data_IF_908446273933
#
_entry.id   IF_908446273933
#
_cell.length_a   1.000
_cell.length_b   1.000
_cell.length_c   1.000
_cell.angle_alpha   90.00
_cell.angle_beta   90.00
_cell.angle_gamma   90.00
#
_symmetry.space_group_name_H-M   'P 1'
#
loop_
_entity.id
_entity.type
_entity.pdbx_description
1 polymer ?
#
# COMPACT_ATOMS: atom_id res chain seq x y z
N UNK A 1 63.44 50.49 -18.67
CA UNK A 1 62.62 50.73 -17.08
C UNK A 1 61.21 51.11 -17.75
N UNK A 2 60.68 51.79 -18.99
CA UNK A 2 59.40 52.23 -19.42
C UNK A 2 58.62 51.00 -19.79
N UNK A 3 59.25 50.06 -20.33
CA UNK A 3 58.42 49.36 -21.13
C UNK A 3 57.72 48.16 -20.53
N UNK A 4 58.71 47.59 -18.89
CA UNK A 4 58.35 47.01 -17.89
C UNK A 4 57.01 47.22 -16.92
N UNK A 5 56.90 48.81 -16.81
CA UNK A 5 55.98 49.60 -16.11
C UNK A 5 54.60 49.63 -17.18
N UNK A 6 54.54 49.39 -17.92
CA UNK A 6 53.37 49.47 -19.22
C UNK A 6 52.91 47.73 -19.03
N UNK A 7 53.36 46.95 -18.98
CA UNK A 7 53.40 45.35 -18.92
C UNK A 7 52.51 45.06 -17.77
N UNK A 8 53.22 45.74 -16.58
CA UNK A 8 52.11 45.80 -15.24
C UNK A 8 51.33 46.38 -15.03
N UNK A 9 51.02 47.67 -15.80
CA UNK A 9 49.73 48.91 -15.94
C UNK A 9 48.77 48.04 -16.57
N UNK A 10 49.22 47.01 -18.03
CA UNK A 10 48.34 46.08 -18.69
C UNK A 10 47.56 45.16 -17.60
N UNK A 11 48.37 44.60 -17.41
CA UNK A 11 48.43 43.34 -16.41
C UNK A 11 47.06 43.60 -15.38
N UNK A 12 47.56 44.43 -14.71
CA UNK A 12 46.49 45.09 -13.43
C UNK A 12 45.10 45.76 -14.11
N UNK A 13 45.14 46.37 -15.14
CA UNK A 13 43.68 46.66 -16.22
C UNK A 13 42.93 45.50 -16.40
N UNK A 14 43.89 44.40 -17.43
CA UNK A 14 43.06 43.14 -17.13
C UNK A 14 42.55 42.25 -16.28
N UNK A 15 43.08 42.52 -14.47
CA UNK A 15 42.96 41.46 -13.78
C UNK A 15 41.85 42.86 -13.44
N UNK A 16 41.61 43.60 -13.30
CA UNK A 16 40.48 44.72 -12.78
C UNK A 16 39.70 44.08 -13.81
N UNK A 17 39.27 44.21 -14.89
CA UNK A 17 38.66 43.94 -15.75
C UNK A 17 37.78 42.42 -15.84
N UNK A 18 38.60 41.65 -15.49
CA UNK A 18 38.34 40.06 -14.87
C UNK A 18 36.93 39.87 -13.80
N UNK A 19 37.96 40.85 -12.96
CA UNK A 19 37.28 40.76 -11.28
C UNK A 19 35.51 41.71 -11.74
N UNK A 20 35.45 42.55 -12.64
CA UNK A 20 34.38 43.15 -12.99
C UNK A 20 33.17 42.21 -13.55
N UNK A 21 33.33 41.18 -13.83
CA UNK A 21 32.85 40.28 -15.00
C UNK A 21 31.61 39.40 -14.43
N UNK A 22 32.02 39.33 -13.20
CA UNK A 22 31.24 38.25 -12.03
C UNK A 22 29.88 38.68 -11.42
N UNK A 23 28.73 38.94 -12.05
CA UNK A 23 27.56 39.04 -12.18
C UNK A 23 26.65 37.56 -11.96
N UNK A 24 26.82 37.51 -10.86
CA UNK A 24 25.78 36.37 -10.57
C UNK A 24 23.92 36.80 -11.14
N UNK A 25 24.02 36.20 -12.20
CA UNK A 25 22.21 36.38 -12.51
C UNK A 25 21.13 35.84 -11.47
N UNK A 26 20.74 36.93 -11.05
CA UNK A 26 19.75 36.19 -9.70
C UNK A 26 18.54 35.83 -10.52
N UNK A 27 18.67 34.51 -10.15
CA UNK A 27 17.75 34.14 -10.90
C UNK A 27 16.27 34.39 -10.13
N UNK A 28 15.62 34.89 -10.41
CA UNK A 28 14.13 35.43 -9.57
C UNK A 28 13.53 33.84 -9.48
N UNK A 29 13.45 33.27 -8.35
CA UNK A 29 12.72 32.44 -7.98
C UNK A 29 10.87 33.00 -8.32
N UNK A 30 10.71 32.47 -9.63
CA UNK A 30 9.33 32.38 -9.30
C UNK A 30 8.78 31.33 -8.86
N UNK A 31 8.32 31.71 -7.23
CA UNK A 31 7.44 30.93 -7.04
C UNK A 31 5.87 30.91 -7.46
N UNK A 32 5.57 30.09 -8.24
CA UNK A 32 3.66 30.36 -8.56
C UNK A 32 3.06 29.80 -7.01
N UNK A 33 2.64 30.76 -6.36
CA UNK A 33 2.45 30.51 -4.97
C UNK A 33 0.63 29.84 -5.29
N UNK A 34 0.68 28.40 -6.57
CA UNK A 34 -0.74 28.00 -6.38
C UNK A 34 -1.76 28.11 -5.37
N UNK A 35 -1.93 28.86 -5.14
CA UNK A 35 -3.42 28.78 -4.15
C UNK A 35 -4.30 28.18 -4.16
N UNK A 36 -4.11 27.13 -3.41
CA UNK A 36 -4.67 25.63 -3.48
C UNK A 36 -6.73 26.01 -3.18
N UNK A 37 -7.33 26.05 -4.15
CA UNK A 37 -8.52 26.68 -4.05
C UNK A 37 -9.42 25.78 -3.68
N UNK A 38 -10.17 26.01 -2.23
CA UNK A 38 -11.11 24.93 -1.47
C UNK A 38 -11.93 24.45 -2.77
N UNK A 39 -12.16 23.20 -3.02
CA UNK A 39 -13.42 22.80 -4.03
C UNK A 39 -14.71 22.95 -2.51
N UNK A 40 -15.81 23.24 -3.27
CA UNK A 40 -17.37 23.51 -2.48
C UNK A 40 -17.98 23.84 -3.35
N UNK A 41 -19.24 23.28 -2.75
CA UNK A 41 -20.40 22.92 -3.03
C UNK A 41 -21.37 24.23 -4.10
N UNK A 42 -20.67 25.33 -3.96
CA UNK A 42 -20.74 26.43 -4.49
C UNK A 42 -20.55 26.49 -5.99
N UNK A 43 -19.20 25.51 -6.20
CA UNK A 43 -19.06 25.97 -7.85
C UNK A 43 -20.08 24.99 -8.42
N UNK A 44 -20.82 25.78 -9.30
CA UNK A 44 -21.63 24.96 -10.41
C UNK A 44 -20.86 24.09 -11.56
N UNK A 45 -21.43 23.30 -11.58
CA UNK A 45 -21.18 21.95 -12.92
C UNK A 45 -21.87 22.93 -14.00
N UNK A 46 -20.21 22.42 -14.71
CA UNK A 46 -20.25 22.39 -16.04
C UNK A 46 -21.12 21.69 -16.92
N UNK A 47 -22.56 22.58 -17.63
CA UNK A 47 -23.42 21.48 -18.04
C UNK A 47 -22.66 20.69 -19.34
N UNK A 48 -21.75 21.12 -20.17
CA UNK A 48 -20.69 20.69 -21.45
C UNK A 48 -20.19 19.73 -20.89
N UNK A 49 -18.99 19.87 -19.53
CA UNK A 49 -18.64 18.76 -19.28
C UNK A 49 -19.65 17.53 -18.48
N UNK A 50 -20.43 17.76 -18.07
CA UNK A 50 -21.59 16.66 -17.59
C UNK A 50 -22.10 15.96 -19.03
N UNK A 51 -22.68 16.82 -19.83
CA UNK A 51 -22.88 15.93 -21.00
C UNK A 51 -22.16 15.25 -21.85
N UNK A 52 -20.60 15.76 -21.60
CA UNK A 52 -19.46 14.98 -22.53
C UNK A 52 -19.16 13.80 -21.93
N UNK A 53 -19.51 13.75 -19.85
CA UNK A 53 -18.92 12.87 -19.16
C UNK A 53 -20.01 11.41 -19.33
N UNK A 54 -21.27 12.30 -19.08
CA UNK A 54 -22.46 11.01 -19.01
C UNK A 54 -22.74 9.67 -19.82
N UNK A 55 -22.13 9.82 -21.09
CA UNK A 55 -22.13 8.63 -21.86
C UNK A 55 -21.24 7.19 -21.24
N UNK A 56 -20.27 7.53 -20.83
CA UNK A 56 -19.12 6.88 -20.25
C UNK A 56 -19.53 6.79 -18.53
N UNK A 57 -20.12 7.25 -17.99
CA UNK A 57 -20.74 7.13 -16.64
C UNK A 57 -21.55 6.22 -16.44
N UNK A 58 -22.62 6.46 -17.53
CA UNK A 58 -24.14 5.53 -17.68
C UNK A 58 -23.04 4.02 -17.94
N UNK A 59 -22.24 3.86 -18.97
CA UNK A 59 -21.70 2.35 -19.10
C UNK A 59 -20.93 1.98 -17.46
N UNK A 60 -20.21 2.87 -17.19
CA UNK A 60 -19.49 2.26 -15.63
C UNK A 60 -20.37 2.13 -14.56
N UNK A 61 -21.25 3.12 -14.26
CA UNK A 61 -22.38 2.72 -13.38
C UNK A 61 -22.90 1.15 -13.63
N UNK A 62 -23.15 0.75 -14.80
CA UNK A 62 -24.32 -0.63 -15.22
C UNK A 62 -23.17 -2.07 -14.83
N UNK A 63 -21.51 -1.26 -14.40
CA UNK A 63 -20.75 -2.56 -14.05
C UNK A 63 -20.63 -2.28 -12.40
N UNK A 64 -20.15 -1.42 -12.49
CA UNK A 64 -20.22 -0.92 -10.61
C UNK A 64 -21.14 -0.92 -9.99
N UNK A 65 -22.38 -0.72 -10.11
CA UNK A 65 -23.18 -1.00 -9.24
C UNK A 65 -24.20 -2.57 -9.35
N UNK A 66 -23.34 -3.91 -10.18
CA UNK A 66 -23.73 -4.80 -9.99
C UNK A 66 -23.43 -5.34 -8.79
N UNK A 67 -24.27 -5.90 -7.88
CA UNK A 67 -24.82 -7.02 -6.83
C UNK A 67 -23.98 -8.22 -6.91
N UNK A 68 -22.80 -7.99 -5.90
CA UNK A 68 -21.56 -9.25 -5.92
C UNK A 68 -22.09 -9.97 -4.71
N UNK A 69 -22.61 -9.60 -3.59
CA UNK A 69 -22.22 -10.50 -2.25
C UNK A 69 -23.67 -8.98 -1.25
N UNK A 70 -23.44 -10.09 0.04
CA UNK A 70 -24.17 -8.77 0.67
C UNK A 70 -23.17 -9.00 2.25
N UNK A 71 -23.35 -8.06 2.96
CA UNK A 71 -22.87 -7.49 4.43
C UNK A 71 -23.22 -7.56 5.49
N UNK A 72 -23.60 -8.19 6.66
CA UNK A 72 -24.51 -8.35 7.31
C UNK A 72 -24.64 -7.25 8.53
N UNK A 73 -23.01 -6.73 8.55
CA UNK A 73 -22.52 -5.65 9.31
C UNK A 73 -21.47 -4.62 8.72
N UNK A 74 -21.38 -3.49 9.08
CA UNK A 74 -20.40 -3.03 8.52
C UNK A 74 -19.34 -3.79 8.89
N UNK A 75 -17.92 -4.17 7.85
CA UNK A 75 -16.80 -4.13 7.78
C UNK A 75 -16.23 -2.84 7.96
N UNK A 76 -15.49 -2.65 9.12
CA UNK A 76 -14.38 -1.25 9.33
C UNK A 76 -12.77 -1.79 9.77
N UNK A 77 -12.38 -0.82 9.43
CA UNK A 77 -10.81 -0.85 9.77
C UNK A 77 -10.24 -0.64 11.32
N UNK A 78 -11.55 -0.68 12.44
CA UNK A 78 -11.74 -0.51 13.68
C UNK A 78 -10.61 -1.56 14.74
N UNK A 79 -9.51 -1.30 15.14
CA UNK A 79 -8.48 -1.76 15.91
C UNK A 79 -7.58 -2.49 15.85
N UNK A 80 -6.64 -3.12 16.17
CA UNK A 80 -5.52 -4.10 15.63
C UNK A 80 -5.97 -5.16 14.55
N UNK A 81 -6.77 -6.15 14.42
CA UNK A 81 -7.45 -7.18 13.86
C UNK A 81 -9.29 -6.83 13.38
N UNK A 82 -9.04 -5.92 12.72
CA UNK A 82 -10.47 -5.26 12.44
C UNK A 82 -11.27 -5.99 11.33
N UNK A 83 -12.61 -6.45 11.20
CA UNK A 83 -13.19 -7.30 10.55
C UNK A 83 -12.53 -7.40 9.08
N UNK A 84 -12.97 -5.75 8.67
CA UNK A 84 -12.50 -5.65 7.23
C UNK A 84 -10.78 -6.32 6.94
N UNK A 85 -10.06 -5.84 7.95
CA UNK A 85 -8.67 -6.31 7.87
C UNK A 85 -8.72 -8.30 7.71
N UNK A 86 -9.35 -8.74 8.75
CA UNK A 86 -9.65 -10.32 8.85
C UNK A 86 -10.29 -10.68 7.75
N UNK A 87 -11.08 -10.50 6.87
CA UNK A 87 -11.61 -10.58 5.76
C UNK A 87 -10.97 -10.31 4.32
N UNK A 88 -10.28 -9.39 4.33
CA UNK A 88 -9.82 -9.07 2.75
C UNK A 88 -8.18 -9.79 3.01
N UNK A 89 -7.45 -10.19 4.27
CA UNK A 89 -6.50 -11.21 4.39
C UNK A 89 -7.04 -12.77 4.04
N UNK A 90 -7.79 -13.30 4.43
CA UNK A 90 -8.54 -14.51 4.55
C UNK A 90 -8.80 -15.05 2.93
N UNK A 91 -9.41 -13.97 2.52
CA UNK A 91 -9.87 -13.65 0.79
C UNK A 91 -8.80 -13.85 0.08
N UNK A 92 -7.45 -13.49 0.24
CA UNK A 92 -6.07 -13.34 -0.29
C UNK A 92 -5.66 -14.77 -0.41
N UNK A 93 -5.17 -14.59 1.01
CA UNK A 93 -4.83 -15.96 1.40
C UNK A 93 -5.77 -17.75 0.65
N UNK A 94 -6.77 -17.25 0.95
CA UNK A 94 -7.54 -18.51 0.35
C UNK A 94 -7.05 -18.25 -1.11
N UNK A 95 -7.30 -17.14 -2.04
CA UNK A 95 -7.12 -17.26 -3.14
C UNK A 95 -5.60 -17.97 -3.47
N UNK A 96 -4.14 -17.62 -2.61
CA UNK A 96 -3.31 -17.50 -3.29
C UNK A 96 -2.87 -18.68 -2.85
N UNK A 97 -3.37 -19.80 -1.99
CA UNK A 97 -3.61 -20.59 -1.64
C UNK A 97 -3.67 -21.52 -3.36
N UNK A 98 -4.77 -21.27 -3.47
CA UNK A 98 -5.43 -22.53 -4.41
C UNK A 98 -4.43 -21.94 -6.09
N UNK A 99 -4.54 -20.35 -6.05
CA UNK A 99 -3.26 -20.43 -7.15
C UNK A 99 -2.51 -21.13 -6.95
N UNK A 100 -1.50 -21.24 -6.16
CA UNK A 100 -0.29 -22.28 -5.61
C UNK A 100 -0.70 -23.25 -6.28
N UNK A 101 -1.58 -24.35 -5.82
CA UNK A 101 -2.04 -25.57 -5.70
C UNK A 101 -2.14 -25.85 -7.42
N UNK A 102 -2.84 -24.77 -8.32
CA UNK A 102 -2.91 -24.55 -9.48
C UNK A 102 -1.65 -24.74 -10.45
N UNK A 103 -0.80 -23.81 -10.06
CA UNK A 103 0.46 -23.15 -11.09
C UNK A 103 1.23 -24.16 -10.14
N UNK A 104 1.36 -24.94 -9.53
CA UNK A 104 2.64 -25.42 -8.63
C UNK A 104 3.96 -24.68 -8.08
N UNK A 105 3.11 -23.51 -7.65
CA UNK A 105 4.10 -22.68 -6.98
C UNK A 105 3.76 -22.89 -5.14
N UNK A 106 5.06 -22.37 -4.60
CA UNK A 106 4.71 -22.26 -3.37
C UNK A 106 3.41 -21.49 -2.47
N UNK A 107 3.36 -22.87 -1.44
CA UNK A 107 1.74 -22.66 -1.05
C UNK A 107 2.23 -21.23 0.04
N UNK A 108 1.51 -20.21 0.62
CA UNK A 108 1.52 -18.92 1.08
C UNK A 108 1.21 -19.72 2.85
N UNK A 109 1.69 -19.84 3.56
CA UNK A 109 1.52 -20.10 5.04
C UNK A 109 0.66 -18.51 5.80
N UNK A 110 0.99 -17.54 5.66
CA UNK A 110 0.26 -16.30 5.99
C UNK A 110 0.10 -15.04 4.95
N UNK A 111 -0.63 -14.27 5.22
CA UNK A 111 -1.05 -12.92 4.67
C UNK A 111 -0.74 -11.66 5.12
N UNK A 112 -0.10 -10.67 4.60
CA UNK A 112 0.40 -9.19 5.29
C UNK A 112 0.15 -8.61 4.30
N UNK A 113 -1.17 -7.03 4.44
CA UNK A 113 -1.53 -6.53 3.61
C UNK A 113 -1.01 -5.21 4.31
N UNK A 114 -1.29 -4.14 3.76
CA UNK A 114 -0.85 -3.01 4.46
C UNK A 114 -2.43 -2.20 4.21
N UNK A 115 -2.66 -1.68 6.06
CA UNK A 115 -3.86 -1.00 6.31
C UNK A 115 -4.09 0.11 5.44
N UNK A 116 -3.03 0.91 4.80
CA UNK A 116 -3.34 2.09 3.94
C UNK A 116 -3.56 1.92 2.65
N UNK A 117 -3.41 0.59 2.25
CA UNK A 117 -4.17 0.05 1.21
C UNK A 117 -5.29 -0.46 0.81
N UNK A 118 -6.41 -0.80 1.79
CA UNK A 118 -7.32 -0.26 2.21
C UNK A 118 -8.12 1.04 2.08
N UNK A 119 -8.84 1.71 1.53
CA UNK A 119 -9.47 3.49 1.33
C UNK A 119 -10.60 3.42 1.78
N UNK A 120 -11.46 2.59 1.91
CA UNK A 120 -13.00 2.55 2.45
C UNK A 120 -13.53 1.51 3.54
N UNK A 121 -14.53 1.92 4.24
CA UNK A 121 -15.01 0.19 4.32
C UNK A 121 -16.11 -0.50 3.75
N UNK A 122 -16.50 -1.91 4.00
CA UNK A 122 -17.56 -2.25 2.51
C UNK A 122 -18.96 -2.19 4.17
N UNK A 123 -19.50 -1.08 3.65
CA UNK A 123 -21.04 -0.95 4.13
C UNK A 123 -22.04 -2.54 4.66
N UNK A 124 -22.63 -2.00 5.92
CA UNK A 124 -23.68 -3.59 5.71
C UNK A 124 -24.98 -3.27 4.43
N UNK A 125 -25.17 -3.96 3.77
CA UNK A 125 -26.02 -4.80 3.19
C UNK A 125 -25.81 -5.08 1.91
N UNK A 126 -26.15 -4.54 0.80
CA UNK A 126 -25.73 -5.45 -0.70
C UNK A 126 -24.22 -4.71 -0.98
N UNK A 127 -23.35 -5.29 -1.61
CA UNK A 127 -22.12 -5.13 -1.55
C UNK A 127 -22.21 -5.35 -3.54
N UNK A 128 -21.56 -3.99 -3.70
CA UNK A 128 -21.37 -4.14 -5.38
C UNK A 128 -19.88 -4.42 -5.74
N UNK A 129 -19.97 -4.07 -6.84
CA UNK A 129 -18.08 -3.92 -7.90
C UNK A 129 -17.57 -2.69 -7.43
N UNK A 130 -18.69 -1.33 -7.02
CA UNK A 130 -18.09 -0.10 -6.79
C UNK A 130 -17.32 -0.17 -5.82
N UNK A 131 -17.70 -1.08 -4.32
CA UNK A 131 -17.88 -1.16 -3.16
C UNK A 131 -16.21 -1.75 -3.16
N UNK A 132 -15.58 -2.67 -3.88
CA UNK A 132 -14.42 -3.40 -3.69
C UNK A 132 -13.73 -2.75 -4.65
N UNK A 133 -13.83 -1.42 -5.48
CA UNK A 133 -13.13 -0.70 -6.33
C UNK A 133 -12.53 0.35 -5.51
N UNK A 134 -13.78 0.76 -4.42
CA UNK A 134 -13.50 1.92 -3.74
C UNK A 134 -12.37 1.52 -2.16
N UNK A 135 -12.67 -0.01 -2.10
CA UNK A 135 -11.68 -0.42 -0.86
C UNK A 135 -10.28 -0.34 -1.53
N UNK A 136 -10.37 -1.56 -2.69
CA UNK A 136 -8.79 -1.05 -3.12
C UNK A 136 -8.47 -0.76 -4.76
N UNK A 137 -8.33 0.39 -4.24
CA UNK A 137 -8.48 0.84 -5.77
C UNK A 137 -6.98 1.49 -6.48
N UNK A 138 -5.89 0.58 -5.99
CA UNK A 138 -5.03 0.51 -6.63
C UNK A 138 -4.86 -1.00 -7.23
N UNK A 139 -3.70 -0.48 -8.33
CA UNK A 139 -3.42 -1.78 -9.82
C UNK A 139 -2.64 -2.73 -8.41
N UNK A 140 -2.59 -2.94 -7.41
CA UNK A 140 -1.20 -3.32 -7.15
C UNK A 140 -1.54 -5.16 -7.60
N UNK A 141 -0.36 -5.66 -7.52
CA UNK A 141 0.01 -7.34 -8.09
C UNK A 141 -0.10 -7.92 -6.68
N UNK A 142 -0.67 -9.17 -6.71
CA UNK A 142 -0.65 -10.05 -5.25
C UNK A 142 0.75 -10.91 -5.87
N UNK A 143 1.63 -10.76 -4.91
CA UNK A 143 2.75 -11.45 -4.81
C UNK A 143 3.14 -12.33 -3.78
N UNK A 144 3.88 -13.83 -3.95
CA UNK A 144 3.87 -14.59 -2.45
C UNK A 144 5.96 -14.35 -2.73
N UNK A 145 6.15 -13.78 -1.13
CA UNK A 145 7.50 -13.81 -0.96
C UNK A 145 8.06 -15.05 0.28
N UNK A 146 8.97 -15.19 -0.07
CA UNK A 146 9.79 -16.42 0.74
C UNK A 146 10.88 -15.34 2.06
N UNK A 147 10.34 -15.55 3.42
CA UNK A 147 10.93 -14.95 4.40
C UNK A 147 11.75 -15.95 5.31
N UNK A 148 12.58 -15.64 5.44
CA UNK A 148 13.39 -16.56 6.93
C UNK A 148 13.11 -16.13 8.28
N UNK A 149 13.71 -16.95 8.72
CA UNK A 149 13.10 -16.46 10.68
C UNK A 149 13.60 -15.36 10.84
N UNK A 150 15.17 -14.51 10.39
CA UNK A 150 15.26 -13.29 10.54
C UNK A 150 14.29 -12.28 10.33
N UNK A 151 14.20 -12.09 8.48
CA UNK A 151 13.04 -11.43 8.38
C UNK A 151 11.58 -11.37 8.86
N UNK A 152 11.25 -12.31 9.35
CA UNK A 152 9.88 -12.63 10.48
C UNK A 152 10.22 -12.04 11.53
N UNK A 153 11.13 -12.18 11.36
CA UNK A 153 11.78 -11.22 13.10
C UNK A 153 11.49 -9.65 12.77
N UNK A 154 12.20 -9.05 11.72
CA UNK A 154 12.10 -7.59 11.48
C UNK A 154 10.46 -7.44 11.17
N UNK A 155 10.07 -8.39 10.40
CA UNK A 155 8.20 -7.84 9.99
C UNK A 155 7.39 -7.91 11.83
N UNK A 156 7.70 -8.74 12.53
CA UNK A 156 7.37 -8.74 14.24
C UNK A 156 7.80 -7.74 14.96
N UNK A 157 8.68 -7.01 14.67
CA UNK A 157 9.06 -5.90 15.64
C UNK A 157 8.80 -4.64 14.58
N UNK A 158 8.19 -4.53 13.46
CA UNK A 158 7.68 -3.43 12.51
C UNK A 158 6.05 -3.45 12.87
N UNK A 159 5.66 -4.68 13.07
CA UNK A 159 3.79 -4.63 13.84
C UNK A 159 3.83 -3.91 15.04
N UNK A 160 4.85 -4.54 15.85
CA UNK A 160 5.21 -3.64 17.01
C UNK A 160 5.49 -2.43 17.26
N UNK A 161 6.01 -1.81 16.45
CA UNK A 161 6.40 -0.42 16.58
C UNK A 161 5.08 0.47 15.91
N UNK A 162 4.66 0.03 14.33
CA UNK A 162 3.89 0.94 14.47
C UNK A 162 2.37 0.81 14.54
N UNK A 163 2.22 -0.30 15.36
CA UNK A 163 0.45 -0.30 16.11
C UNK A 163 -0.25 -0.05 15.60
N UNK A 164 -0.49 -0.78 14.32
CA UNK A 164 -1.56 -0.60 13.26
C UNK A 164 -2.41 -1.92 13.06
N UNK A 165 -3.63 -1.33 12.46
CA UNK A 165 -4.57 -2.96 12.34
C UNK A 165 -3.97 -2.99 10.24
N UNK A 166 -2.48 -3.43 10.41
CA UNK A 166 -2.36 -4.29 8.74
C UNK A 166 -3.24 -5.56 8.94
N UNK A 167 -3.73 -5.97 7.66
CA UNK A 167 -4.86 -7.02 7.44
C UNK A 167 -3.92 -8.53 7.77
N UNK A 168 -4.11 -8.89 8.57
CA UNK A 168 -3.14 -10.37 8.85
C UNK A 168 -4.44 -11.73 8.31
N UNK A 169 -3.52 -12.99 7.62
CA UNK A 169 -4.30 -14.25 7.77
C UNK A 169 -3.37 -15.05 8.23
N UNK A 170 -3.48 -16.06 8.40
CA UNK A 170 -2.45 -16.89 8.86
C UNK A 170 -1.71 -17.09 10.18
N UNK A 171 -1.82 -15.92 10.65
CA UNK A 171 -0.75 -15.82 11.56
C UNK A 171 -1.30 -14.72 13.34
N UNK A 172 -0.62 -15.16 13.79
CA UNK A 172 -1.32 -14.54 15.35
C UNK A 172 0.32 -13.88 16.17
N UNK A 173 -0.32 -12.86 16.49
CA UNK A 173 0.77 -12.08 17.37
C UNK A 173 0.74 -11.80 18.55
N UNK A 174 1.45 -12.13 19.98
CA UNK A 174 0.44 -11.43 20.90
C UNK A 174 1.30 -10.53 21.63
N UNK A 175 1.84 -9.58 21.61
CA UNK A 175 2.43 -8.78 22.88
C UNK A 175 2.03 -8.65 24.22
N UNK A 176 2.74 -8.52 24.99
CA UNK A 176 3.15 -8.62 26.53
C UNK A 176 3.88 -7.60 27.25
N UNK A 177 3.70 -5.99 27.23
CA UNK A 177 4.51 -4.90 27.68
C UNK A 177 5.35 -4.92 26.60
N UNK A 178 5.18 -4.52 25.26
CA UNK A 178 5.66 -3.90 24.33
C UNK A 178 6.78 -5.48 23.83
N UNK A 179 6.37 -6.39 24.37
CA UNK A 179 7.26 -7.49 23.97
C UNK A 179 6.89 -8.86 23.39
N UNK A 180 7.03 -9.43 22.57
CA UNK A 180 6.32 -10.47 21.58
C UNK A 180 6.49 -11.94 23.10
N UNK A 181 5.44 -12.33 22.94
CA UNK A 181 5.11 -13.64 23.61
C UNK A 181 5.00 -14.72 23.33
N UNK A 182 3.78 -14.71 21.78
CA UNK A 182 3.61 -15.54 21.59
C UNK A 182 3.83 -15.50 19.65
N UNK A 183 4.52 -15.89 18.69
CA UNK A 183 4.18 -15.44 17.66
C UNK A 183 3.73 -16.83 16.97
N UNK A 184 2.23 -17.72 16.48
CA UNK A 184 1.90 -18.80 15.47
C UNK A 184 1.48 -18.39 13.92
N UNK A 185 1.98 -19.08 13.04
CA UNK A 185 2.19 -19.38 11.93
C UNK A 185 1.17 -20.60 11.35
N UNK A 186 -0.04 -20.62 11.17
CA UNK A 186 -0.96 -21.61 10.82
C UNK A 186 -0.94 -22.51 11.87
N UNK A 187 -1.48 -21.81 13.25
CA UNK A 187 -1.58 -22.42 14.39
C UNK A 187 -0.58 -23.33 15.25
N UNK A 188 0.43 -22.90 14.91
CA UNK A 188 1.92 -23.29 15.02
C UNK A 188 3.08 -22.13 15.82
N UNK A 189 3.61 -22.95 16.41
CA UNK A 189 4.54 -21.94 17.12
C UNK A 189 5.72 -21.34 16.15
N UNK A 190 6.00 -20.33 16.13
CA UNK A 190 6.84 -19.79 15.39
C UNK A 190 8.10 -20.58 15.64
N UNK A 191 9.02 -21.21 14.40
CA UNK A 191 10.15 -21.63 14.46
C UNK A 191 11.21 -20.92 13.36
N UNK A 192 12.00 -20.28 14.69
CA UNK A 192 13.06 -19.27 13.67
C UNK A 192 13.86 -20.12 12.23
N UNK A 193 13.96 -21.37 12.41
CA UNK A 193 15.00 -22.29 11.25
C UNK A 193 13.93 -22.10 10.01
N UNK A 194 13.28 -21.87 9.85
CA UNK A 194 12.43 -22.70 9.08
C UNK A 194 11.96 -21.21 8.57
N UNK A 195 11.48 -21.74 6.90
CA UNK A 195 11.13 -20.31 5.90
C UNK A 195 9.31 -20.48 5.73
N UNK A 196 9.31 -19.18 5.59
CA UNK A 196 7.67 -18.74 5.60
C UNK A 196 7.69 -18.41 4.07
N UNK A 197 6.26 -18.58 3.32
CA UNK A 197 6.17 -18.05 2.30
C UNK A 197 4.64 -17.13 3.11
N UNK A 198 4.45 -15.82 2.33
CA UNK A 198 3.62 -14.79 2.37
C UNK A 198 3.20 -14.69 1.38
N UNK A 199 1.98 -14.24 1.14
CA UNK A 199 1.09 -13.49 0.02
C UNK A 199 0.97 -12.16 0.84
N UNK A 200 1.34 -11.09 -0.17
CA UNK A 200 1.50 -9.67 0.05
C UNK A 200 0.95 -8.97 -1.58
N UNK A 201 1.71 -7.69 -1.67
CA UNK A 201 1.14 -6.85 -2.65
C UNK A 201 2.88 -6.20 -3.27
N UNK A 202 2.89 -6.10 -4.49
CA UNK A 202 4.27 -5.62 -5.43
C UNK A 202 4.67 -4.42 -4.33
N UNK A 203 3.69 -3.46 -4.00
CA UNK A 203 4.25 -2.17 -3.54
C UNK A 203 4.66 -2.22 -2.36
N UNK A 204 3.95 -3.13 -1.30
CA UNK A 204 4.80 -3.63 -0.25
C UNK A 204 6.66 -4.68 -0.24
N UNK A 205 6.23 -5.45 -1.54
CA UNK A 205 7.56 -6.23 -1.82
C UNK A 205 8.49 -4.57 -1.98
N UNK A 206 8.22 -4.25 -2.42
CA UNK A 206 9.42 -2.89 -3.13
C UNK A 206 9.66 -1.80 -2.04
N UNK A 207 9.05 -2.31 -0.56
CA UNK A 207 9.54 -1.39 0.56
C UNK A 207 8.90 -0.04 0.84
N UNK A 208 7.16 -0.86 0.21
CA UNK A 208 6.13 0.02 0.72
C UNK A 208 5.56 0.50 1.86
N UNK A 209 5.17 1.61 2.28
CA UNK A 209 5.19 1.76 4.05
C UNK A 209 5.85 1.29 5.20
N UNK A 210 7.65 1.61 4.60
CA UNK A 210 8.41 0.32 5.21
C UNK A 210 8.95 -0.74 5.43
N UNK A 211 8.11 -1.27 4.81
CA UNK A 211 8.35 -2.72 4.82
C UNK A 211 9.88 -3.53 4.22
N UNK A 212 10.71 -2.76 4.96
CA UNK A 212 11.56 -3.55 4.20
C UNK A 212 12.09 -5.04 4.18
N UNK A 213 11.53 -5.31 4.93
CA UNK A 213 12.07 -7.11 5.22
C UNK A 213 11.39 -7.61 4.13
N UNK A 214 10.78 -7.13 3.28
CA UNK A 214 9.77 -7.83 1.94
C UNK A 214 11.23 -8.04 0.85
N UNK A 215 11.90 -6.58 1.03
CA UNK A 215 13.00 -6.19 -0.10
C UNK A 215 14.19 -7.36 -0.18
N UNK A 216 14.25 -7.39 0.80
CA UNK A 216 15.03 -8.71 1.03
C UNK A 216 14.92 -10.05 0.90
N UNK A 217 13.75 -10.95 0.65
CA UNK A 217 13.23 -11.69 0.42
C UNK A 217 14.09 -12.88 -0.10
N UNK A 218 14.23 -13.49 0.12
CA UNK A 218 14.78 -15.07 -0.30
C UNK A 218 14.58 -15.68 -1.62
N UNK A 219 13.37 -15.58 -1.97
CA UNK A 219 12.62 -16.17 -3.42
C UNK A 219 11.21 -15.27 -3.53
N UNK A 220 11.40 -15.12 -5.12
CA UNK A 220 9.65 -14.33 -4.89
C UNK A 220 8.66 -14.79 -5.99
N UNK A 221 7.78 -15.22 -6.09
CA UNK A 221 6.50 -15.07 -7.20
C UNK A 221 5.68 -14.32 -7.60
N UNK A 222 5.79 -13.49 -8.49
CA UNK A 222 5.53 -12.44 -9.31
C UNK A 222 3.83 -13.34 -10.15
N UNK A 223 2.90 -13.08 -9.61
CA UNK A 223 1.28 -13.62 -10.18
C UNK A 223 1.19 -12.79 -11.17
N UNK A 224 1.20 -12.10 -11.55
CA UNK A 224 0.86 -10.78 -12.38
C UNK A 224 -0.66 -10.64 -12.21
N UNK A 225 -1.59 -11.10 -11.19
CA UNK A 225 -2.71 -11.28 -11.29
C UNK A 225 -3.12 -9.42 -9.87
N UNK A 226 -3.87 -8.94 -10.77
CA UNK A 226 -4.23 -7.77 -9.65
C UNK A 226 -5.06 -8.09 -8.32
N UNK A 227 -4.63 -7.46 -7.25
CA UNK A 227 -5.66 -7.80 -5.84
C UNK A 227 -7.14 -7.46 -5.97
N UNK A 228 -7.00 -6.48 -6.71
CA UNK A 228 -8.52 -6.25 -6.71
C UNK A 228 -9.70 -7.14 -7.55
N UNK A 229 -9.16 -7.68 -8.53
CA UNK A 229 -9.96 -8.84 -9.35
C UNK A 229 -9.64 -10.03 -8.47
N UNK A 230 -8.90 -10.24 -7.61
CA UNK A 230 -8.88 -11.24 -6.91
C UNK A 230 -9.77 -11.20 -5.79
N UNK A 231 -10.12 -9.73 -5.34
CA UNK A 231 -11.05 -9.44 -4.01
C UNK A 231 -12.24 -9.48 -4.71
N UNK A 232 -12.42 -9.17 -5.86
CA UNK A 232 -14.26 -9.00 -6.79
C UNK A 232 -13.71 -10.77 -6.83
N UNK A 233 -13.44 -11.80 -7.59
CA UNK A 233 -13.76 -13.31 -7.15
C UNK A 233 -14.01 -13.98 -6.12
N UNK A 234 -13.41 -13.66 -5.14
CA UNK A 234 -13.43 -14.06 -4.13
C UNK A 234 -14.62 -13.52 -3.21
N UNK A 235 -15.28 -12.38 -3.67
CA UNK A 235 -16.34 -12.13 -2.72
C UNK A 235 -17.38 -12.72 -3.21
N UNK A 236 -17.31 -12.88 -4.59
CA UNK A 236 -18.44 -13.63 -5.25
C UNK A 236 -18.94 -14.73 -4.67
N UNK A 237 -18.06 -15.60 -4.13
CA UNK A 237 -18.19 -17.03 -3.78
C UNK A 237 -18.88 -17.11 -2.31
N UNK A 238 -19.29 -15.45 -1.67
CA UNK A 238 -19.97 -15.87 -0.56
C UNK A 238 -21.18 -15.32 -0.96
N UNK A 239 -22.74 -15.70 -0.91
CA UNK A 239 -23.77 -14.90 -0.87
C UNK A 239 -23.80 -13.84 0.47
N UNK A 240 -23.30 -14.35 1.18
CA UNK A 240 -23.13 -13.49 2.68
C UNK A 240 -21.98 -13.33 3.45
N UNK A 241 -21.17 -12.29 2.96
CA UNK A 241 -19.71 -12.07 3.55
C UNK A 241 -19.34 -12.23 4.77
N UNK A 242 -18.47 -13.15 5.25
CA UNK A 242 -18.34 -13.81 6.73
C UNK A 242 -17.58 -12.55 7.67
N UNK A 243 -18.43 -12.40 9.06
CA UNK A 243 -17.74 -11.16 9.70
C UNK A 243 -17.02 -12.31 11.00
N UNK A 244 -15.37 -12.02 10.58
CA UNK A 244 -14.21 -12.52 10.89
C UNK A 244 -13.63 -11.57 12.29
N UNK A 245 -14.10 -11.97 13.61
CA UNK A 245 -13.38 -11.43 14.11
C UNK A 245 -12.29 -12.13 15.17
N UNK A 246 -11.94 -12.44 15.11
CA UNK A 246 -10.69 -13.35 15.74
C UNK A 246 -9.40 -12.24 15.52
N UNK A 247 -8.91 -12.81 16.83
CA UNK A 247 -7.82 -11.19 17.54
C UNK A 247 -6.34 -12.20 16.88
N UNK A 248 -5.79 -11.52 16.08
CA UNK A 248 -4.79 -11.92 15.16
C UNK A 248 -2.87 -11.22 15.54
N UNK A 249 -3.48 -9.57 15.98
CA UNK A 249 -2.47 -8.35 16.13
C UNK A 249 -2.72 -8.17 17.34
N UNK A 250 -2.15 -8.60 18.95
CA UNK A 250 -2.75 -8.31 20.06
C UNK A 250 -2.00 -7.39 20.87
N UNK A 251 -1.99 -6.52 21.63
CA UNK A 251 -1.55 -5.90 22.64
C UNK A 251 -1.41 -5.75 24.22
N UNK A 252 -1.38 -6.40 25.20
CA UNK A 252 -1.83 -6.68 26.15
C UNK A 252 -0.97 -5.37 27.16
N UNK A 253 -1.36 -5.35 28.05
CA UNK A 253 -0.77 -4.52 29.08
C UNK A 253 0.36 -5.39 30.38
#
# INVERSE_FOLDING_TARGET
MKAIRHIFLLSFILLILILIHCKTNKVKEVHQIHLNKKITDSIKSDSQIINFIYPYKKQLDSIMNQPISYANVDFTKAGYSSNEGNLLADLVLEYAKKYAKRNNKPEPDFCLLNSGGIRTIIPKGVVTVENIFEVSPFENEMVLLQLDGSRMKEMFDYLRIEKKGHPLAGIKLIYKKDKLISAQIEGKDFDPTKKYWVVTIDYLMNGGDRMNFFMKSDAKEITHLKLRDILLEQVKNYKVLPDIKDQRLVFED
#
